data_IF_641325542220
#
_entry.id   IF_641325542220
#
_cell.length_a   1.000
_cell.length_b   1.000
_cell.length_c   1.000
_cell.angle_alpha   90.00
_cell.angle_beta   90.00
_cell.angle_gamma   90.00
#
_symmetry.space_group_name_H-M   'P 1'
#
loop_
_entity.id
_entity.type
_entity.pdbx_description
1 polymer ?
#
# COMPACT_ATOMS: atom_id res chain seq x y z
N UNK A 1 -48.38 -19.10 -43.53
CA UNK A 1 -49.14 -17.50 -43.60
C UNK A 1 -48.42 -16.55 -42.36
N UNK A 2 -47.59 -16.31 -43.71
CA UNK A 2 -47.74 -14.90 -44.84
C UNK A 2 -47.86 -13.46 -44.08
N UNK A 3 -47.05 -12.66 -44.76
CA UNK A 3 -47.15 -11.37 -45.48
C UNK A 3 -47.28 -10.34 -43.24
N UNK A 4 -45.76 -9.67 -43.83
CA UNK A 4 -45.44 -7.94 -43.88
C UNK A 4 -46.09 -7.81 -45.15
N UNK A 5 -46.56 -6.15 -44.96
CA UNK A 5 -46.22 -5.04 -45.56
C UNK A 5 -45.96 -3.54 -45.01
N UNK A 6 -44.56 -2.89 -45.50
CA UNK A 6 -44.74 -1.15 -45.40
C UNK A 6 -46.02 -0.35 -45.20
N UNK A 7 -45.15 0.65 -44.86
CA UNK A 7 -44.42 1.75 -44.99
C UNK A 7 -44.56 3.19 -45.35
N UNK A 8 -43.22 4.29 -45.39
CA UNK A 8 -43.10 5.66 -45.52
C UNK A 8 -44.45 6.94 -44.60
N UNK A 9 -43.73 7.79 -44.77
CA UNK A 9 -42.47 8.68 -45.36
C UNK A 9 -42.55 10.46 -45.55
N UNK A 10 -41.68 10.97 -45.36
CA UNK A 10 -41.40 12.10 -45.64
C UNK A 10 -41.95 13.04 -44.25
N UNK A 11 -40.78 14.19 -44.37
CA UNK A 11 -39.74 14.86 -45.16
C UNK A 11 -39.59 16.19 -44.94
N UNK A 12 -38.35 16.76 -44.72
CA UNK A 12 -37.84 18.71 -45.37
C UNK A 12 -38.03 19.58 -44.04
N UNK A 13 -37.51 20.38 -43.51
CA UNK A 13 -36.74 21.14 -44.71
C UNK A 13 -36.49 22.77 -43.65
N UNK A 14 -35.20 23.28 -44.21
CA UNK A 14 -35.18 24.93 -44.13
C UNK A 14 -34.96 25.35 -42.78
N UNK A 15 -33.92 26.19 -42.34
CA UNK A 15 -32.46 27.21 -42.95
C UNK A 15 -33.34 28.75 -43.03
N UNK A 16 -32.16 30.17 -42.48
CA UNK A 16 -30.89 29.76 -42.33
C UNK A 16 -30.32 31.52 -42.18
N UNK A 17 -28.91 31.79 -42.29
CA UNK A 17 -28.03 32.84 -41.97
C UNK A 17 -28.07 33.33 -41.12
N UNK A 18 -27.24 34.34 -40.73
CA UNK A 18 -25.97 35.06 -41.13
C UNK A 18 -25.36 36.25 -40.89
N UNK A 19 -24.42 37.21 -41.09
CA UNK A 19 -23.52 38.27 -40.72
C UNK A 19 -23.12 38.57 -39.55
N UNK A 20 -21.64 38.83 -39.57
CA UNK A 20 -20.96 39.54 -39.87
C UNK A 20 -20.66 41.12 -39.91
N UNK A 21 -19.45 41.59 -39.57
CA UNK A 21 -19.60 43.22 -39.08
C UNK A 21 -18.76 43.09 -38.12
N UNK A 22 -17.95 43.62 -37.94
CA UNK A 22 -16.46 44.41 -38.10
C UNK A 22 -16.67 45.83 -38.03
N UNK A 23 -15.38 46.22 -38.25
CA UNK A 23 -15.07 48.34 -37.61
C UNK A 23 -15.33 48.43 -35.92
N UNK A 24 -14.80 49.62 -35.78
CA UNK A 24 -12.92 50.19 -36.57
C UNK A 24 -12.27 51.31 -35.05
N UNK A 25 -10.91 51.17 -35.44
CA UNK A 25 -10.18 51.70 -34.78
C UNK A 25 -10.27 53.15 -34.71
N UNK A 26 -10.27 53.66 -33.29
CA UNK A 26 -9.63 55.37 -33.22
C UNK A 26 -8.95 55.86 -32.49
N UNK A 27 -8.17 56.69 -32.04
CA UNK A 27 -6.95 57.43 -32.01
C UNK A 27 -6.39 57.97 -30.59
N UNK A 28 -5.32 57.91 -30.14
CA UNK A 28 -4.99 59.03 -29.48
C UNK A 28 -5.45 60.54 -29.95
N UNK A 29 -5.56 61.42 -28.65
CA UNK A 29 -4.06 61.97 -28.24
C UNK A 29 -3.68 62.72 -26.62
N UNK A 30 -2.53 62.60 -26.07
CA UNK A 30 -2.05 62.85 -24.83
C UNK A 30 -2.14 64.29 -24.47
N UNK A 31 -1.83 64.39 -23.30
CA UNK A 31 -1.68 65.94 -22.79
C UNK A 31 -0.81 65.29 -21.39
N UNK A 32 -0.03 66.23 -21.56
CA UNK A 32 1.24 66.77 -20.63
C UNK A 32 0.61 67.22 -19.08
N UNK A 33 0.70 66.90 -17.75
CA UNK A 33 1.61 68.16 -16.83
C UNK A 33 2.03 67.27 -16.17
N UNK A 34 3.84 67.68 -15.87
CA UNK A 34 5.01 67.37 -15.13
C UNK A 34 5.15 68.44 -13.58
N UNK A 35 4.98 68.02 -12.33
CA UNK A 35 5.61 68.27 -11.36
C UNK A 35 5.10 67.40 -9.64
N UNK A 36 5.70 67.29 -9.33
CA UNK A 36 7.66 67.25 -8.33
C UNK A 36 8.35 66.68 -7.68
N UNK A 37 9.19 66.67 -7.60
CA UNK A 37 10.02 66.15 -7.21
C UNK A 37 10.40 64.41 -6.51
N UNK A 38 11.56 64.17 -6.18
CA UNK A 38 12.67 64.28 -5.76
C UNK A 38 13.49 62.47 -5.80
N UNK A 39 14.94 63.00 -6.10
CA UNK A 39 16.10 62.39 -5.90
C UNK A 39 16.02 60.88 -6.35
N UNK A 40 17.48 60.29 -7.18
CA UNK A 40 17.92 58.94 -7.16
C UNK A 40 19.38 59.45 -6.32
N UNK A 41 20.29 58.71 -6.29
CA UNK A 41 20.54 57.37 -6.75
C UNK A 41 21.42 56.17 -5.41
N UNK A 42 21.45 55.13 -5.49
CA UNK A 42 22.99 54.24 -5.64
C UNK A 42 22.25 52.93 -4.84
N UNK A 43 23.47 51.91 -5.54
CA UNK A 43 23.11 50.50 -5.52
C UNK A 43 23.22 49.93 -4.13
N UNK A 44 23.66 48.04 -3.86
CA UNK A 44 22.22 47.47 -4.61
C UNK A 44 22.17 46.46 -3.01
N UNK A 45 21.05 45.72 -2.36
CA UNK A 45 21.43 44.50 -1.68
C UNK A 45 19.98 43.77 -1.72
N UNK A 46 19.34 43.18 -2.52
CA UNK A 46 18.03 42.19 -3.07
C UNK A 46 18.81 41.11 -3.64
N UNK A 47 19.55 40.07 -3.64
CA UNK A 47 19.87 39.13 -4.40
C UNK A 47 19.21 37.72 -2.96
N UNK A 48 18.05 37.97 -3.05
CA UNK A 48 17.56 36.54 -2.64
C UNK A 48 16.04 36.76 -3.26
N UNK A 49 15.02 35.66 -3.09
CA UNK A 49 13.48 35.34 -3.64
C UNK A 49 13.37 36.28 -4.84
N UNK A 50 13.63 35.71 -5.73
CA UNK A 50 12.12 35.39 -6.94
C UNK A 50 13.04 34.19 -7.91
N UNK A 51 11.96 33.76 -8.58
CA UNK A 51 12.12 32.89 -9.70
C UNK A 51 12.60 31.58 -9.54
N UNK A 52 12.32 30.71 -8.18
CA UNK A 52 11.96 29.19 -8.18
C UNK A 52 10.28 28.84 -8.60
N UNK A 53 10.24 29.29 -10.16
CA UNK A 53 8.66 29.76 -10.62
C UNK A 53 8.65 28.37 -12.11
N UNK A 54 9.03 27.23 -12.19
CA UNK A 54 8.36 26.98 -13.38
C UNK A 54 8.66 25.23 -13.27
N UNK A 55 7.04 25.18 -13.66
CA UNK A 55 6.74 23.18 -13.86
C UNK A 55 5.77 23.42 -11.70
N UNK A 56 4.69 23.90 -12.11
CA UNK A 56 3.87 23.22 -11.57
C UNK A 56 2.85 22.08 -12.68
N UNK A 57 3.42 20.87 -12.29
CA UNK A 57 2.24 20.17 -12.96
C UNK A 57 2.32 18.60 -11.99
N UNK A 58 2.30 18.53 -10.38
CA UNK A 58 1.85 17.67 -9.82
C UNK A 58 1.58 18.23 -8.15
N UNK A 59 0.64 17.80 -7.96
CA UNK A 59 0.17 18.11 -6.34
C UNK A 59 1.13 17.42 -5.37
N UNK A 60 2.19 18.20 -5.21
CA UNK A 60 3.60 17.86 -4.36
C UNK A 60 3.25 18.28 -2.92
N UNK A 61 2.73 17.73 -2.09
CA UNK A 61 2.26 18.03 -0.85
C UNK A 61 3.79 17.78 -0.22
N UNK A 62 4.30 18.93 0.52
CA UNK A 62 5.95 19.43 1.39
C UNK A 62 5.88 18.15 2.19
N UNK A 63 5.93 17.05 2.44
CA UNK A 63 5.95 16.19 3.38
C UNK A 63 7.44 16.45 3.87
N UNK A 64 6.91 16.74 5.02
CA UNK A 64 8.13 16.46 6.03
C UNK A 64 8.74 15.01 6.51
N UNK A 65 9.68 15.14 6.82
CA UNK A 65 10.01 13.30 7.10
C UNK A 65 9.33 12.84 7.90
N UNK A 66 8.56 11.02 7.43
CA UNK A 66 7.89 10.68 7.84
C UNK A 66 8.27 10.42 9.17
N UNK A 67 6.50 10.71 10.12
CA UNK A 67 7.33 9.67 11.60
C UNK A 67 6.78 8.35 11.85
N UNK A 68 7.71 7.74 12.71
CA UNK A 68 8.02 6.62 12.78
C UNK A 68 6.86 6.17 13.45
N UNK A 69 6.30 5.21 13.07
CA UNK A 69 4.81 4.51 13.70
C UNK A 69 5.57 4.11 15.25
N UNK A 70 4.26 3.53 15.71
CA UNK A 70 5.06 2.14 17.07
C UNK A 70 5.54 1.22 16.18
N UNK A 71 4.97 0.50 15.55
CA UNK A 71 5.74 -0.58 14.48
C UNK A 71 7.06 -0.53 13.46
N UNK A 72 8.29 -0.81 14.03
CA UNK A 72 9.10 -0.56 13.59
C UNK A 72 8.95 -0.76 12.03
N UNK A 73 10.04 -0.08 10.90
CA UNK A 73 9.87 -0.46 9.79
C UNK A 73 8.63 0.34 8.87
N UNK A 74 7.53 0.78 9.90
CA UNK A 74 6.34 1.44 9.14
C UNK A 74 6.49 2.77 9.90
N UNK A 75 5.60 3.88 9.01
CA UNK A 75 5.94 5.01 9.20
C UNK A 75 4.36 5.64 8.84
N UNK A 76 4.43 7.53 9.42
CA UNK A 76 3.27 8.44 8.60
C UNK A 76 4.02 9.17 8.25
N UNK A 77 2.93 9.52 6.81
CA UNK A 77 3.32 11.07 6.31
C UNK A 77 2.28 11.67 6.78
N UNK A 78 1.90 13.23 7.34
CA UNK A 78 0.98 13.57 7.72
C UNK A 78 0.87 14.65 6.76
N UNK A 79 -0.47 15.36 6.63
CA UNK A 79 -0.69 15.72 5.32
C UNK A 79 -1.89 16.72 5.42
N UNK A 80 -2.56 16.75 4.74
CA UNK A 80 -4.15 17.46 4.46
C UNK A 80 -4.70 15.74 5.15
N UNK A 81 -4.33 14.83 4.71
CA UNK A 81 -4.75 13.22 5.18
C UNK A 81 -3.76 12.56 5.67
N UNK A 82 -4.02 11.91 6.50
CA UNK A 82 -2.66 11.15 7.27
C UNK A 82 -2.35 9.85 6.46
N UNK A 83 -1.30 9.48 5.94
CA UNK A 83 -1.15 7.53 5.53
C UNK A 83 0.32 7.19 6.11
N UNK A 84 -0.47 5.79 6.00
CA UNK A 84 0.50 4.87 6.07
C UNK A 84 1.60 4.41 5.27
N UNK A 85 2.90 4.72 5.61
CA UNK A 85 3.68 4.60 4.42
C UNK A 85 5.20 3.45 4.71
N UNK A 86 5.74 2.84 3.44
CA UNK A 86 7.04 1.68 4.12
C UNK A 86 8.17 2.43 3.28
N UNK A 87 9.08 2.29 3.94
CA UNK A 87 10.38 2.81 2.98
C UNK A 87 11.30 1.76 1.82
N UNK A 88 10.58 2.71 0.59
CA UNK A 88 10.56 1.37 -0.74
C UNK A 88 12.35 0.73 -0.75
N UNK A 89 11.98 -0.42 -0.66
CA UNK A 89 13.67 -1.41 -0.88
C UNK A 89 14.00 -1.15 -2.28
N UNK A 90 13.19 -1.02 -3.51
CA UNK A 90 13.46 -1.23 -4.80
C UNK A 90 13.17 0.60 -5.36
N UNK A 91 14.04 1.58 -5.10
CA UNK A 91 13.59 2.86 -5.52
C UNK A 91 13.23 3.20 -7.25
N UNK A 92 12.36 3.96 -7.47
CA UNK A 92 12.05 4.08 -8.88
C UNK A 92 11.02 3.47 -9.29
N UNK A 93 10.65 2.21 -8.80
CA UNK A 93 9.70 1.39 -8.76
C UNK A 93 8.57 0.97 -8.18
N UNK A 94 7.75 0.75 -8.51
CA UNK A 94 5.94 0.76 -8.16
C UNK A 94 5.46 -0.71 -8.53
N UNK A 95 5.26 -1.24 -7.48
CA UNK A 95 4.34 -2.63 -7.96
C UNK A 95 2.80 -2.78 -8.17
N UNK A 96 2.08 -1.96 -8.06
CA UNK A 96 0.40 -1.94 -8.31
C UNK A 96 -0.22 -0.47 -8.79
N UNK A 97 0.76 1.01 -8.97
CA UNK A 97 0.42 1.73 -9.18
C UNK A 97 0.13 2.97 -8.17
N UNK A 98 0.52 2.55 -6.99
CA UNK A 98 0.80 2.98 -5.78
C UNK A 98 1.56 4.48 -5.78
N UNK A 99 0.86 5.59 -4.99
CA UNK A 99 1.55 6.64 -4.60
C UNK A 99 2.80 6.75 -4.02
N UNK A 100 3.94 7.76 -4.61
CA UNK A 100 5.32 7.04 -3.92
C UNK A 100 5.71 8.49 -3.29
N UNK A 101 6.60 8.73 -2.19
CA UNK A 101 6.62 9.94 -1.87
C UNK A 101 8.49 10.08 -1.88
N UNK A 102 9.17 10.56 -2.26
CA UNK A 102 10.59 10.82 -2.66
C UNK A 102 10.84 11.87 -1.50
N UNK A 103 11.54 11.94 -0.47
CA UNK A 103 12.70 12.57 0.24
C UNK A 103 13.93 12.53 0.04
N UNK A 104 14.29 13.91 -0.32
CA UNK A 104 15.69 14.28 -0.44
C UNK A 104 16.64 14.25 0.93
N UNK A 105 17.21 13.50 0.98
CA UNK A 105 18.55 14.03 2.06
C UNK A 105 18.76 15.26 2.33
N UNK A 106 18.34 15.87 3.35
CA UNK A 106 19.02 17.16 3.70
C UNK A 106 19.81 16.96 4.93
N UNK A 107 20.48 15.76 4.87
CA UNK A 107 21.32 15.49 5.28
C UNK A 107 22.95 16.55 4.89
N UNK A 108 23.24 17.47 5.67
CA UNK A 108 24.05 18.32 5.04
C UNK A 108 25.56 17.27 4.54
N UNK A 109 26.30 17.29 3.64
CA UNK A 109 27.75 16.81 3.76
C UNK A 109 28.39 16.43 4.61
N UNK A 110 28.71 15.40 5.52
CA UNK A 110 30.14 15.39 6.72
C UNK A 110 31.25 15.30 5.23
N UNK A 111 32.30 15.92 5.72
CA UNK A 111 32.77 16.27 4.82
C UNK A 111 33.52 14.95 4.29
N UNK A 112 33.91 14.59 3.00
CA UNK A 112 34.75 13.97 1.48
C UNK A 112 34.52 12.88 1.25
N UNK A 113 33.09 12.50 1.39
CA UNK A 113 32.46 11.59 0.50
C UNK A 113 31.60 11.86 -0.40
N UNK A 114 31.80 11.26 -2.02
CA UNK A 114 31.06 11.84 -3.28
C UNK A 114 29.85 10.34 -3.03
N UNK A 115 29.34 10.30 -2.05
CA UNK A 115 27.68 9.49 -2.51
C UNK A 115 27.00 10.36 -3.02
N UNK A 116 26.33 9.83 -4.17
CA UNK A 116 25.19 9.83 -4.72
C UNK A 116 23.76 10.34 -3.70
N UNK A 117 23.25 11.27 -4.17
CA UNK A 117 22.13 11.83 -3.21
C UNK A 117 21.45 10.93 -2.79
N UNK A 118 21.61 9.94 -1.43
CA UNK A 118 19.96 8.86 -1.24
C UNK A 118 19.00 9.23 -1.32
N UNK A 119 18.25 9.18 -2.42
CA UNK A 119 16.64 10.01 -2.72
C UNK A 119 16.13 8.92 -2.15
N UNK A 120 15.48 8.69 -0.52
CA UNK A 120 14.51 7.74 0.17
C UNK A 120 13.55 7.96 -0.02
N UNK A 121 12.57 6.81 -1.20
CA UNK A 121 11.60 6.59 -1.39
C UNK A 121 10.95 5.94 -0.50
N UNK A 122 9.35 6.74 -0.08
CA UNK A 122 8.27 6.29 0.64
C UNK A 122 7.24 5.30 -0.32
N UNK A 123 6.64 4.27 0.08
CA UNK A 123 5.61 4.00 -0.87
C UNK A 123 4.02 3.78 0.31
N UNK A 124 3.50 4.58 -0.66
CA UNK A 124 1.66 4.79 0.05
C UNK A 124 0.62 3.48 0.61
N UNK A 125 0.89 2.47 1.60
CA UNK A 125 0.03 1.92 1.48
C UNK A 125 -1.16 2.04 2.21
N UNK A 126 -2.06 1.04 1.38
CA UNK A 126 -3.98 1.32 1.17
C UNK A 126 -4.33 0.60 2.10
N UNK A 127 -5.02 0.76 2.85
CA UNK A 127 -5.58 -0.24 4.04
C UNK A 127 -7.20 -0.96 3.71
N UNK A 128 -7.45 -0.08 2.60
CA UNK A 128 -8.52 -0.63 1.77
C UNK A 128 -8.26 -1.83 0.69
N UNK A 129 -7.05 -1.80 0.42
CA UNK A 129 -6.44 -3.31 -0.26
C UNK A 129 -5.54 -4.08 0.61
N UNK A 130 -5.33 -3.89 1.52
CA UNK A 130 -4.26 -4.78 2.28
C UNK A 130 -4.97 -4.61 4.10
N UNK A 131 -5.50 -6.03 4.49
CA UNK A 131 -5.64 -6.16 5.70
C UNK A 131 -5.14 -5.82 6.69
N UNK A 132 -3.42 -5.67 7.06
CA UNK A 132 -2.85 -5.77 7.47
C UNK A 132 -2.62 -4.13 7.80
N UNK A 133 -2.69 -3.61 6.67
CA UNK A 133 -2.63 -2.23 7.30
C UNK A 133 -3.65 -1.80 7.28
N UNK A 134 -5.07 -2.00 7.06
CA UNK A 134 -6.28 -1.75 8.06
C UNK A 134 -6.28 -2.02 9.38
N UNK A 135 -5.64 -2.86 9.80
CA UNK A 135 -4.97 -3.77 10.96
C UNK A 135 -4.26 -2.97 11.67
N UNK A 136 -2.99 -2.47 11.54
CA UNK A 136 -2.20 -1.32 11.73
C UNK A 136 -2.88 -0.16 12.12
N UNK A 137 -3.72 0.34 11.15
CA UNK A 137 -4.64 1.80 11.28
C UNK A 137 -5.56 1.60 12.54
N UNK A 138 -6.31 0.07 12.75
CA UNK A 138 -7.12 -0.03 13.90
C UNK A 138 -6.23 -0.05 14.72
N UNK A 139 -5.14 -0.16 15.28
CA UNK A 139 -4.16 -0.02 16.23
C UNK A 139 -3.77 -1.40 17.15
N UNK A 140 -3.37 -2.19 16.37
CA UNK A 140 -2.72 -3.41 17.07
C UNK A 140 -1.29 -3.23 17.70
N UNK A 141 -1.49 -4.26 18.51
CA UNK A 141 -0.38 -4.05 19.62
C UNK A 141 0.81 -4.34 18.94
N UNK A 142 0.96 -5.72 18.32
CA UNK A 142 1.90 -5.76 17.88
C UNK A 142 1.99 -7.28 17.01
N UNK A 143 2.55 -6.81 15.68
CA UNK A 143 2.60 -7.28 14.23
C UNK A 143 3.52 -8.60 14.14
N UNK A 144 4.57 -8.86 15.25
CA UNK A 144 5.50 -9.55 15.02
C UNK A 144 6.63 -9.21 13.90
N UNK A 145 6.57 -8.85 13.09
CA UNK A 145 7.57 -8.56 11.56
C UNK A 145 7.97 -6.87 12.19
N UNK A 146 9.41 -7.39 12.86
CA UNK A 146 10.34 -6.80 12.85
C UNK A 146 10.99 -6.65 11.58
N UNK A 147 11.90 -5.44 11.46
CA UNK A 147 13.48 -5.35 10.30
C UNK A 147 14.25 -6.21 10.53
N UNK A 148 14.87 -7.18 9.52
CA UNK A 148 15.39 -8.70 10.58
C UNK A 148 15.17 -9.89 10.83
N UNK A 149 13.21 -10.08 10.64
CA UNK A 149 12.69 -10.80 11.10
C UNK A 149 12.21 -11.84 9.77
N UNK A 150 11.81 -13.31 9.78
CA UNK A 150 11.43 -14.30 8.93
C UNK A 150 10.23 -14.64 9.06
N UNK A 151 9.36 -13.95 8.32
CA UNK A 151 8.00 -14.06 7.91
C UNK A 151 7.79 -15.61 6.65
N UNK A 152 6.54 -16.14 7.31
CA UNK A 152 5.63 -16.93 6.43
C UNK A 152 4.57 -15.78 6.06
N UNK A 153 4.37 -15.94 4.48
CA UNK A 153 2.90 -15.11 4.01
C UNK A 153 2.21 -16.32 3.29
N UNK A 154 1.05 -16.26 3.88
CA UNK A 154 0.39 -17.72 3.64
C UNK A 154 -0.72 -17.38 2.76
N UNK A 155 -1.18 -17.18 1.53
CA UNK A 155 -1.86 -16.66 0.52
C UNK A 155 -1.47 -15.24 0.23
N UNK A 156 -0.39 -15.43 -0.52
CA UNK A 156 0.49 -14.07 -1.38
C UNK A 156 -0.14 -13.15 -2.21
N UNK A 157 -1.66 -14.05 -2.92
CA UNK A 157 -1.90 -13.60 -4.10
C UNK A 157 -1.28 -13.07 -5.48
N UNK A 158 -1.44 -11.78 -5.92
CA UNK A 158 -0.48 -10.76 -6.80
C UNK A 158 0.83 -10.07 -5.99
N UNK A 159 1.03 -10.13 -4.59
CA UNK A 159 2.51 -10.22 -3.92
C UNK A 159 2.03 -8.48 -3.50
N UNK A 160 0.60 -7.65 -3.47
CA UNK A 160 0.55 -6.06 -3.09
C UNK A 160 0.84 -6.38 -1.61
N UNK A 161 0.24 -6.76 -0.86
CA UNK A 161 0.50 -6.52 0.84
C UNK A 161 2.00 -7.46 0.74
N UNK A 162 2.57 -8.23 0.56
CA UNK A 162 3.62 -8.93 0.53
C UNK A 162 4.89 -8.38 0.23
N UNK A 163 4.78 -7.37 -0.59
CA UNK A 163 6.03 -5.90 -1.20
C UNK A 163 6.00 -4.96 -0.16
N UNK A 164 4.70 -4.60 0.74
CA UNK A 164 4.97 -4.01 1.81
C UNK A 164 6.01 -4.58 2.88
N UNK A 165 5.23 -6.19 3.23
CA UNK A 165 5.91 -6.49 4.17
C UNK A 165 7.68 -6.92 4.14
N UNK A 166 7.57 -7.30 3.03
CA UNK A 166 9.35 -7.03 2.31
C UNK A 166 9.92 -6.20 2.72
N UNK A 167 9.34 -4.63 2.58
CA UNK A 167 9.53 -3.28 2.55
C UNK A 167 10.01 -3.01 4.54
N UNK A 168 9.12 -3.58 5.18
CA UNK A 168 8.95 -3.65 6.53
C UNK A 168 10.45 -4.16 7.32
N UNK A 169 10.57 -5.25 6.83
CA UNK A 169 11.20 -6.87 7.21
C UNK A 169 12.89 -6.21 6.31
N UNK A 170 12.57 -5.48 5.50
CA UNK A 170 13.80 -4.74 5.23
C UNK A 170 14.88 -5.71 4.27
N UNK A 171 16.33 -5.52 4.14
CA UNK A 171 17.01 -6.34 3.39
C UNK A 171 17.95 -7.82 3.92
N UNK A 172 17.57 -7.71 5.39
CA UNK A 172 18.44 -8.45 6.30
C UNK A 172 17.54 -9.84 6.75
N UNK A 173 16.25 -9.40 6.80
CA UNK A 173 15.15 -10.22 6.96
C UNK A 173 14.41 -11.18 5.87
N UNK A 174 13.76 -11.88 5.77
CA UNK A 174 13.13 -13.16 4.53
C UNK A 174 11.63 -13.22 4.68
N UNK A 175 11.28 -12.89 3.35
CA UNK A 175 9.68 -13.22 3.01
C UNK A 175 9.73 -14.48 2.38
N UNK A 176 9.03 -15.10 3.23
CA UNK A 176 8.63 -16.56 2.06
C UNK A 176 7.06 -16.41 2.02
N UNK A 177 6.64 -16.24 0.54
CA UNK A 177 5.44 -15.74 0.29
C UNK A 177 4.53 -16.92 -0.66
N UNK A 178 3.79 -18.03 0.12
CA UNK A 178 3.09 -19.22 -0.14
C UNK A 178 1.67 -18.65 -1.40
N UNK A 179 1.57 -18.71 -2.05
CA UNK A 179 0.53 -18.74 -3.28
C UNK A 179 0.18 -20.21 -3.67
N UNK A 180 -1.24 -20.69 -4.16
CA UNK A 180 -1.47 -21.72 -5.02
C UNK A 180 -1.73 -21.21 -6.34
N UNK A 181 -2.22 -20.24 -6.95
CA UNK A 181 -2.70 -19.91 -8.15
C UNK A 181 -1.79 -19.32 -8.84
N UNK A 182 -1.56 -20.28 -10.02
CA UNK A 182 -0.35 -20.20 -10.96
C UNK A 182 -0.53 -18.58 -11.90
N UNK A 183 -1.66 -18.04 -12.00
CA UNK A 183 -1.81 -17.39 -12.22
C UNK A 183 -1.61 -15.99 -11.36
N UNK A 184 -1.47 -15.91 -10.22
CA UNK A 184 -1.23 -14.86 -9.32
C UNK A 184 0.39 -15.26 -9.05
N UNK A 185 0.53 -16.25 -8.57
CA UNK A 185 2.24 -16.79 -9.11
C UNK A 185 3.32 -16.17 -9.55
N UNK A 186 2.62 -15.50 -11.31
CA UNK A 186 3.67 -15.01 -11.94
C UNK A 186 3.58 -13.96 -11.82
N UNK A 187 2.54 -12.95 -10.94
CA UNK A 187 2.25 -11.59 -10.48
C UNK A 187 3.62 -11.74 -9.49
N UNK A 188 3.69 -12.62 -8.06
CA UNK A 188 4.15 -12.46 -7.43
C UNK A 188 5.94 -13.04 -7.72
N UNK A 189 6.21 -14.07 -8.75
CA UNK A 189 7.75 -14.04 -9.13
C UNK A 189 8.11 -12.68 -10.08
N UNK A 190 7.48 -11.69 -10.56
CA UNK A 190 7.61 -10.61 -11.63
C UNK A 190 7.73 -10.26 -10.07
N UNK A 191 7.03 -9.31 -9.22
CA UNK A 191 7.54 -8.80 -7.93
C UNK A 191 8.59 -9.06 -6.95
N UNK A 192 8.95 -10.59 -7.18
CA UNK A 192 10.38 -10.68 -6.40
C UNK A 192 11.54 -10.73 -7.19
N UNK A 193 11.51 -10.71 -8.08
CA UNK A 193 12.44 -10.47 -9.41
C UNK A 193 13.21 -9.36 -9.07
N UNK A 194 12.39 -8.22 -8.68
CA UNK A 194 13.08 -6.71 -7.86
C UNK A 194 13.19 -6.93 -6.69
N UNK A 195 12.47 -7.71 -5.70
CA UNK A 195 12.74 -7.69 -4.30
C UNK A 195 13.79 -9.28 -3.94
N UNK A 196 14.92 -9.15 -3.74
CA UNK A 196 15.74 -10.48 -3.57
C UNK A 196 15.73 -10.86 -2.05
N UNK A 197 14.59 -10.11 -0.84
CA UNK A 197 14.31 -10.29 0.36
C UNK A 197 12.90 -11.67 0.08
N UNK A 198 12.44 -11.68 -0.83
CA UNK A 198 10.99 -12.50 -1.38
C UNK A 198 11.38 -13.72 -2.03
N UNK A 199 10.67 -14.61 -1.33
CA UNK A 199 11.47 -16.23 -1.82
C UNK A 199 9.27 -16.57 -1.92
N UNK A 200 8.94 -16.67 -3.39
CA UNK A 200 7.62 -17.03 -4.44
C UNK A 200 8.35 -18.31 -3.97
N UNK A 201 7.06 -19.02 -3.71
CA UNK A 201 6.54 -20.31 -3.26
C UNK A 201 4.98 -20.64 -3.62
N UNK A 202 4.81 -21.09 -4.95
CA UNK A 202 3.64 -21.74 -6.08
C UNK A 202 3.61 -22.77 -5.85
N UNK A 203 2.85 -22.97 -4.44
CA UNK A 203 2.44 -24.68 -3.89
C UNK A 203 1.03 -24.42 -2.80
N UNK A 204 0.80 -25.32 -3.06
CA UNK A 204 -0.68 -25.42 -1.78
C UNK A 204 -0.38 -25.31 -0.02
N UNK A 205 -0.53 -24.46 0.19
CA UNK A 205 -0.47 -24.36 1.90
C UNK A 205 -1.12 -25.46 2.54
N UNK A 206 -1.97 -26.25 2.61
CA UNK A 206 -2.71 -27.26 3.06
C UNK A 206 -1.26 -28.03 2.95
N UNK A 207 -0.23 -28.33 2.19
CA UNK A 207 0.58 -29.34 2.29
C UNK A 207 1.89 -28.82 2.63
N UNK A 208 2.29 -28.57 3.39
CA UNK A 208 3.21 -27.78 3.93
C UNK A 208 4.76 -28.63 3.53
N UNK A 209 4.46 -30.14 3.82
CA UNK A 209 5.78 -31.08 3.73
C UNK A 209 5.74 -30.76 2.37
N UNK A 210 5.44 -30.31 1.10
CA UNK A 210 5.89 -29.94 -0.41
C UNK A 210 6.55 -29.29 -0.35
N UNK A 211 6.61 -28.11 0.35
CA UNK A 211 7.71 -26.51 0.34
C UNK A 211 8.67 -27.00 1.38
N UNK A 212 8.99 -28.19 2.30
CA UNK A 212 9.62 -27.90 3.73
C UNK A 212 10.85 -28.14 3.71
N UNK A 213 11.65 -28.07 2.52
CA UNK A 213 13.17 -27.66 1.51
C UNK A 213 13.12 -26.44 1.59
N UNK A 214 12.28 -25.24 0.89
CA UNK A 214 12.47 -24.13 0.81
C UNK A 214 12.23 -23.28 2.39
N UNK A 215 11.78 -23.59 3.13
CA UNK A 215 11.04 -22.72 4.48
C UNK A 215 11.58 -23.06 5.82
N UNK A 216 12.55 -22.27 6.15
CA UNK A 216 13.41 -22.67 7.36
C UNK A 216 12.42 -21.80 8.50
N UNK A 217 13.17 -22.39 9.61
CA UNK A 217 12.25 -21.76 10.94
C UNK A 217 11.92 -20.24 10.79
N UNK A 218 10.74 -19.61 10.84
CA UNK A 218 10.28 -18.35 10.78
C UNK A 218 10.28 -17.97 11.87
N UNK A 219 9.84 -16.46 12.45
CA UNK A 219 9.79 -15.85 13.31
C UNK A 219 7.92 -15.59 13.78
N UNK A 220 7.75 -15.09 12.47
CA UNK A 220 5.87 -15.16 12.47
C UNK A 220 5.51 -15.46 11.42
N UNK A 221 4.08 -16.09 11.48
CA UNK A 221 3.44 -16.25 10.23
C UNK A 221 1.93 -15.43 9.69
N UNK A 222 1.81 -14.58 9.19
CA UNK A 222 0.70 -14.61 8.37
C UNK A 222 -0.21 -14.73 7.46
N UNK A 223 -1.48 -14.73 7.64
CA UNK A 223 -2.36 -15.65 6.79
C UNK A 223 -3.41 -14.89 6.24
N UNK A 224 -3.59 -14.93 5.13
CA UNK A 224 -4.55 -13.77 4.29
C UNK A 224 -4.95 -15.51 3.65
N UNK A 225 -5.80 -16.53 3.76
CA UNK A 225 -6.57 -17.84 3.13
C UNK A 225 -7.99 -17.60 3.67
N UNK A 226 -8.22 -17.21 2.71
CA UNK A 226 -9.87 -17.59 2.22
C UNK A 226 -10.41 -18.35 2.31
N UNK A 227 -10.19 -19.69 2.91
CA UNK A 227 -10.84 -20.84 3.43
C UNK A 227 -11.27 -21.30 4.81
N UNK A 228 -12.80 -22.22 4.69
CA UNK A 228 -13.08 -22.66 5.84
C UNK A 228 -12.24 -23.32 6.76
N UNK A 229 -10.99 -24.11 6.29
CA UNK A 229 -10.04 -25.07 6.89
C UNK A 229 -9.05 -24.14 7.27
N UNK A 230 -8.77 -22.58 7.54
CA UNK A 230 -8.07 -21.44 7.62
C UNK A 230 -6.96 -22.03 8.74
N UNK A 231 -7.88 -22.12 9.95
CA UNK A 231 -7.48 -22.64 11.87
C UNK A 231 -5.96 -24.04 11.15
N UNK A 232 -6.64 -24.88 10.42
CA UNK A 232 -5.73 -26.28 9.95
C UNK A 232 -4.59 -26.09 9.32
N UNK A 233 -4.90 -25.18 8.23
CA UNK A 233 -3.91 -24.61 7.40
C UNK A 233 -2.76 -23.61 8.33
N UNK A 234 -3.28 -22.78 9.43
CA UNK A 234 -2.33 -22.20 9.42
C UNK A 234 -1.80 -23.35 10.98
N UNK A 235 -2.33 -24.07 11.71
CA UNK A 235 -1.47 -25.14 12.99
C UNK A 235 -0.86 -25.62 12.11
N UNK A 236 -0.71 -26.48 10.82
CA UNK A 236 -0.07 -27.14 10.02
C UNK A 236 1.15 -26.63 9.79
N UNK A 237 1.15 -25.24 9.20
CA UNK A 237 2.47 -24.41 8.97
C UNK A 237 3.31 -24.22 10.34
N UNK A 238 2.07 -23.65 11.75
CA UNK A 238 3.22 -23.38 12.67
C UNK A 238 3.72 -24.66 13.29
N UNK A 239 2.86 -25.80 13.58
CA UNK A 239 4.00 -26.80 14.16
C UNK A 239 5.14 -27.20 13.16
N UNK A 240 5.17 -26.82 11.93
CA UNK A 240 6.48 -27.15 11.06
C UNK A 240 7.54 -26.25 10.96
N UNK A 241 7.37 -24.67 10.93
CA UNK A 241 7.73 -23.22 10.19
C UNK A 241 8.23 -22.63 11.48
N UNK A 242 7.26 -22.67 12.56
CA UNK A 242 7.58 -21.36 13.56
C UNK A 242 7.99 -21.44 14.42
N UNK A 243 8.76 -20.81 15.05
CA UNK A 243 9.89 -20.85 16.09
C UNK A 243 8.61 -21.09 17.71
N UNK A 244 9.20 -21.52 19.02
CA UNK A 244 7.97 -21.54 19.70
C UNK A 244 8.00 -20.02 20.26
N UNK A 245 7.25 -19.78 20.52
CA UNK A 245 6.94 -18.27 20.95
C UNK A 245 6.57 -17.27 19.68
N UNK A 246 6.63 -17.82 18.42
CA UNK A 246 6.74 -17.01 17.46
C UNK A 246 5.45 -16.30 17.19
N UNK A 247 5.22 -15.30 16.80
CA UNK A 247 3.85 -14.57 16.14
C UNK A 247 2.92 -15.48 14.92
N UNK A 248 1.64 -15.36 15.22
CA UNK A 248 0.77 -15.56 14.20
C UNK A 248 -0.05 -14.26 14.30
N UNK A 249 -0.19 -13.97 12.99
CA UNK A 249 -1.61 -12.68 12.73
C UNK A 249 -2.04 -13.42 11.56
N UNK A 250 -3.59 -13.52 12.10
CA UNK A 250 -4.79 -14.29 10.91
C UNK A 250 -5.66 -13.11 10.87
N UNK A 251 -6.49 -13.08 9.25
CA UNK A 251 -7.05 -12.17 8.62
C UNK A 251 -8.27 -13.33 9.12
N UNK A 252 -9.53 -13.46 9.64
CA UNK A 252 -10.21 -14.43 9.23
C UNK A 252 -11.74 -13.50 8.37
N UNK A 253 -11.96 -13.89 7.61
CA UNK A 253 -13.06 -13.30 6.84
C UNK A 253 -14.33 -14.48 7.67
N UNK A 254 -15.38 -13.92 8.17
CA UNK A 254 -16.52 -14.60 8.31
C UNK A 254 -17.54 -15.44 7.35
N UNK A 255 -17.67 -14.67 6.54
CA UNK A 255 -18.61 -15.01 5.12
C UNK A 255 -17.52 -16.11 4.32
N UNK A 256 -16.54 -16.07 4.32
CA UNK A 256 -15.79 -17.37 3.70
C UNK A 256 -15.71 -18.59 4.54
N UNK A 257 -16.16 -18.81 5.67
CA UNK A 257 -15.93 -19.94 6.79
C UNK A 257 -17.56 -20.39 6.71
N UNK A 258 -18.56 -19.46 7.23
CA UNK A 258 -19.74 -19.70 7.31
C UNK A 258 -20.84 -18.56 7.01
N UNK A 259 -21.70 -18.10 5.50
CA UNK A 259 -22.08 -16.82 5.06
C UNK A 259 -23.59 -17.28 5.91
N UNK A 260 -24.12 -18.64 6.59
CA UNK A 260 -24.95 -18.36 7.42
C UNK A 260 -24.90 -18.08 8.90
N UNK A 261 -23.79 -18.27 9.71
CA UNK A 261 -23.82 -17.66 10.74
C UNK A 261 -23.43 -16.17 11.34
N UNK A 262 -23.52 -15.57 12.20
CA UNK A 262 -23.15 -14.09 12.32
C UNK A 262 -21.49 -14.33 12.63
N UNK A 263 -21.27 -13.50 12.56
CA UNK A 263 -19.83 -13.45 12.45
C UNK A 263 -18.78 -13.45 13.44
N UNK A 264 -19.66 -12.55 14.82
CA UNK A 264 -19.02 -13.10 15.99
C UNK A 264 -19.22 -14.20 16.48
N UNK A 265 -19.88 -15.02 16.15
CA UNK A 265 -20.01 -16.41 16.26
C UNK A 265 -18.56 -17.28 15.80
N UNK A 266 -18.89 -16.89 14.33
CA UNK A 266 -17.52 -17.46 13.43
C UNK A 266 -16.10 -16.77 13.83
N UNK A 267 -15.86 -15.55 14.42
CA UNK A 267 -14.44 -15.47 15.15
C UNK A 267 -14.71 -16.54 16.25
N UNK A 268 -15.40 -16.52 16.86
CA UNK A 268 -15.04 -17.33 18.30
C UNK A 268 -15.10 -18.46 18.21
N UNK A 269 -15.31 -19.35 17.36
CA UNK A 269 -15.05 -20.97 16.93
C UNK A 269 -13.92 -21.08 16.11
N UNK A 270 -13.18 -20.16 15.09
CA UNK A 270 -12.10 -19.92 14.94
C UNK A 270 -11.17 -20.28 16.03
N UNK A 271 -11.09 -18.98 16.94
CA UNK A 271 -10.27 -18.74 18.23
C UNK A 271 -10.35 -20.02 18.94
N UNK A 272 -11.16 -20.86 19.20
CA UNK A 272 -11.39 -21.76 20.01
C UNK A 272 -10.33 -23.03 19.15
N UNK A 273 -10.68 -23.15 17.97
CA UNK A 273 -9.64 -24.08 16.93
C UNK A 273 -8.15 -23.52 17.06
N UNK A 274 -8.07 -22.56 16.66
CA UNK A 274 -6.35 -21.60 16.99
C UNK A 274 -6.11 -22.47 18.42
N UNK A 275 -7.12 -22.01 19.92
CA UNK A 275 -6.32 -22.56 20.99
C UNK A 275 -6.33 -24.50 20.95
N UNK A 276 -6.96 -25.38 20.16
CA UNK A 276 -6.87 -26.60 20.23
C UNK A 276 -5.62 -27.07 19.21
N UNK A 277 -5.27 -26.06 18.45
CA UNK A 277 -4.01 -26.10 17.64
C UNK A 277 -2.61 -25.51 18.57
N UNK A 278 -2.67 -25.01 19.77
CA UNK A 278 -1.43 -24.95 20.39
C UNK A 278 -0.77 -23.28 20.20
N UNK A 279 -2.33 -22.76 19.78
CA UNK A 279 -1.72 -21.05 18.96
C UNK A 279 -2.70 -20.34 20.25
N UNK A 280 -2.11 -19.23 21.22
CA UNK A 280 -2.92 -18.82 22.19
C UNK A 280 -3.01 -17.60 21.87
N UNK A 281 -4.37 -17.34 21.86
CA UNK A 281 -5.18 -15.95 21.02
C UNK A 281 -4.76 -14.64 22.27
N UNK A 282 -4.14 -13.34 21.75
CA UNK A 282 -3.50 -12.22 22.47
C UNK A 282 -4.36 -11.08 21.96
N UNK A 283 -5.08 -11.03 21.09
CA UNK A 283 -6.07 -9.21 20.80
C UNK A 283 -6.63 -10.11 19.46
N UNK A 284 -8.05 -9.43 19.68
CA UNK A 284 -8.38 -9.54 18.40
C UNK A 284 -9.64 -7.89 18.20
N UNK A 285 -9.17 -7.64 16.87
CA UNK A 285 -9.83 -6.73 16.03
C UNK A 285 -10.41 -6.85 15.33
N UNK A 286 -11.74 -6.04 14.57
CA UNK A 286 -12.49 -5.53 13.60
C UNK A 286 -11.98 -4.79 12.75
N UNK A 287 -11.89 -5.26 11.71
CA UNK A 287 -11.06 -4.55 10.71
C UNK A 287 -11.90 -2.90 9.98
N UNK A 288 -12.71 -2.96 10.76
CA UNK A 288 -13.95 -1.87 9.90
C UNK A 288 -13.66 -0.47 10.49
N UNK A 289 -13.32 0.20 9.84
CA UNK A 289 -14.12 0.84 8.58
C UNK A 289 -13.98 0.02 7.42
N UNK A 290 -12.53 -0.32 7.49
CA UNK A 290 -11.97 -0.21 5.82
C UNK A 290 -12.46 -2.24 5.00
N UNK A 291 -13.04 -2.93 6.25
CA UNK A 291 -13.24 -4.46 6.04
C UNK A 291 -14.62 -4.42 6.36
N UNK A 292 -15.70 -4.88 6.04
CA UNK A 292 -16.84 -5.40 6.42
C UNK A 292 -16.56 -7.28 7.29
N UNK A 293 -17.18 -7.64 8.17
CA UNK A 293 -17.28 -9.18 7.95
C UNK A 293 -16.03 -9.95 8.46
N UNK A 294 -14.92 -8.67 8.68
CA UNK A 294 -12.92 -8.71 8.69
C UNK A 294 -12.71 -9.09 10.21
N UNK A 295 -12.14 -9.74 10.85
CA UNK A 295 -11.61 -9.62 11.98
C UNK A 295 -9.64 -10.23 12.00
N UNK A 296 -9.14 -9.68 12.48
CA UNK A 296 -7.79 -9.89 12.35
C UNK A 296 -7.11 -10.21 13.86
N UNK A 297 -6.99 -11.77 14.41
CA UNK A 297 -6.79 -12.34 15.04
C UNK A 297 -4.70 -12.13 15.24
N UNK A 298 -4.21 -12.03 16.11
CA UNK A 298 -3.02 -12.11 16.74
C UNK A 298 -3.21 -12.85 18.42
N UNK A 299 -1.68 -14.00 17.86
CA UNK A 299 -1.35 -14.95 18.54
C UNK A 299 -0.37 -15.59 18.98
N UNK A 300 0.38 -15.82 19.90
CA UNK A 300 1.63 -16.39 19.87
C UNK A 300 1.44 -18.10 20.30
N UNK A 301 2.55 -18.67 19.21
CA UNK A 301 2.14 -20.01 18.91
C UNK A 301 3.12 -20.55 20.25
N UNK A 302 2.33 -21.41 20.95
CA UNK A 302 2.60 -21.95 22.24
C UNK A 302 2.83 -23.16 21.89
N UNK A 303 3.61 -24.51 21.26
CA UNK A 303 3.98 -25.44 21.61
C UNK A 303 3.53 -26.10 22.82
N UNK A 304 2.50 -27.15 22.72
CA UNK A 304 1.79 -27.83 23.55
C UNK A 304 2.95 -28.70 24.08
N UNK A 305 3.61 -29.43 25.16
CA UNK A 305 4.62 -30.71 25.55
C UNK A 305 2.95 -31.38 25.35
#
# INVERSE_FOLDING_TARGET
MAFTPRGGRGGGDRGGRGGRGASLLEVVPAVDLVRSRRRRPWWPAVVAVAAVAVLLEAGALLVRCPWSHRHAGVFVARGKEDLLVTKNLTPGESVYGEKRISVGSTAAPKDGETEAPSSTEYRVWNPFRSKLAAGILGGVDNIYMGPGSKVLYLGAASGTSVSHVADIVGPEGTVFAVEFSHRSGRDLINMATHRTNVIPIVEDARHPLKYRMLVGMVDCIFADVAQPDQARIVGLNAGLFLKVGGGIVISIKANCIDSTAAPEAVFAQEVNKLREMGIKPKEQLTLEPFERDHAMVVGVYQRSQ
#
